data_IF_064579134929
#
_entry.id   IF_064579134929
#
_cell.length_a   1.000
_cell.length_b   1.000
_cell.length_c   1.000
_cell.angle_alpha   90.00
_cell.angle_beta   90.00
_cell.angle_gamma   90.00
#
_symmetry.space_group_name_H-M   'P 1'
#
loop_
_entity.id
_entity.type
_entity.pdbx_description
1 polymer ?
#
# COMPACT_ATOMS: atom_id res chain seq x y z
N UNK A 1 -34.72 -42.28 -11.40
CA UNK A 1 -34.27 -40.50 -11.18
C UNK A 1 -34.07 -40.55 -9.49
N UNK A 2 -32.65 -41.17 -9.05
CA UNK A 2 -32.70 -41.19 -7.72
C UNK A 2 -32.00 -40.17 -7.73
N UNK A 3 -32.75 -39.45 -6.19
CA UNK A 3 -32.53 -37.79 -5.78
C UNK A 3 -31.08 -38.20 -5.38
N UNK A 4 -30.04 -36.80 -5.93
CA UNK A 4 -28.53 -37.00 -4.74
C UNK A 4 -28.97 -37.40 -3.28
N UNK A 5 -27.87 -38.28 -3.10
CA UNK A 5 -27.86 -38.60 -1.33
C UNK A 5 -27.36 -37.47 -0.74
N UNK A 6 -28.11 -37.44 0.44
CA UNK A 6 -27.65 -36.09 1.52
C UNK A 6 -26.56 -36.22 1.97
N UNK A 7 -25.85 -37.24 1.78
CA UNK A 7 -24.34 -37.66 2.36
C UNK A 7 -23.09 -37.06 1.90
N UNK A 8 -23.48 -37.22 -0.24
CA UNK A 8 -22.55 -36.52 -0.43
C UNK A 8 -22.63 -34.79 -0.57
N UNK A 9 -23.90 -34.30 -0.42
CA UNK A 9 -23.62 -33.44 -0.22
C UNK A 9 -22.98 -32.62 1.15
N UNK A 10 -23.21 -33.48 2.66
CA UNK A 10 -22.52 -32.96 3.86
C UNK A 10 -20.84 -33.62 3.67
N UNK A 11 -20.45 -34.27 2.14
CA UNK A 11 -19.14 -34.91 2.25
C UNK A 11 -18.62 -33.81 1.67
N UNK A 12 -19.04 -32.88 0.86
CA UNK A 12 -18.61 -32.11 -0.49
C UNK A 12 -18.74 -30.60 0.10
N UNK A 13 -19.58 -30.38 1.25
CA UNK A 13 -19.89 -29.27 2.35
C UNK A 13 -18.09 -28.86 3.43
N UNK A 14 -18.17 -30.44 3.80
CA UNK A 14 -16.19 -30.68 4.55
C UNK A 14 -15.46 -30.41 3.86
N UNK A 15 -15.64 -30.44 2.83
CA UNK A 15 -14.35 -30.64 1.47
C UNK A 15 -14.10 -29.12 1.43
N UNK A 16 -15.27 -28.56 1.01
CA UNK A 16 -14.78 -26.83 1.28
C UNK A 16 -14.26 -26.18 2.12
N UNK A 17 -14.48 -26.23 3.13
CA UNK A 17 -14.40 -25.70 4.66
C UNK A 17 -12.72 -26.16 4.80
N UNK A 18 -12.13 -27.26 4.52
CA UNK A 18 -10.90 -27.58 4.27
C UNK A 18 -9.64 -26.80 3.68
N UNK A 19 -9.83 -25.87 2.89
CA UNK A 19 -9.34 -25.19 1.77
C UNK A 19 -8.62 -24.10 2.65
N UNK A 20 -8.54 -24.25 4.09
CA UNK A 20 -8.04 -22.32 4.78
C UNK A 20 -6.89 -22.57 4.79
N UNK A 21 -5.78 -22.06 4.21
CA UNK A 21 -4.44 -21.30 3.80
C UNK A 21 -3.91 -21.22 5.21
N UNK A 22 -2.64 -21.73 5.85
CA UNK A 22 -1.76 -22.14 6.66
C UNK A 22 -1.88 -20.60 7.19
N UNK A 23 -2.40 -19.79 8.49
CA UNK A 23 -2.17 -18.66 8.31
C UNK A 23 -0.49 -18.44 8.46
N UNK A 24 0.14 -17.52 8.31
CA UNK A 24 1.95 -17.38 8.42
C UNK A 24 2.24 -17.48 9.87
N UNK A 25 3.49 -17.79 10.10
CA UNK A 25 3.84 -18.00 11.63
C UNK A 25 3.79 -16.11 12.03
N UNK A 26 3.28 -16.49 13.68
CA UNK A 26 3.17 -14.92 14.04
C UNK A 26 3.76 -13.90 14.21
N UNK A 27 5.72 -14.92 14.12
CA UNK A 27 6.48 -13.82 14.53
C UNK A 27 7.24 -13.54 12.75
N UNK A 28 6.70 -14.11 11.84
CA UNK A 28 6.97 -13.29 10.62
C UNK A 28 5.77 -12.19 10.46
N UNK A 29 4.13 -12.44 10.57
CA UNK A 29 3.56 -11.43 10.53
C UNK A 29 4.11 -10.55 11.38
N UNK A 30 4.99 -9.83 12.57
CA UNK A 30 5.05 -9.24 13.15
C UNK A 30 6.47 -8.77 12.83
N UNK A 31 6.94 -9.42 12.23
CA UNK A 31 8.66 -9.09 11.39
C UNK A 31 7.84 -7.99 10.07
N UNK A 32 7.19 -8.89 9.53
CA UNK A 32 6.44 -7.82 8.36
C UNK A 32 5.39 -6.52 8.56
N UNK A 33 5.00 -6.36 9.58
CA UNK A 33 4.38 -5.13 9.82
C UNK A 33 5.92 -4.05 10.56
N UNK A 34 7.19 -4.25 11.33
CA UNK A 34 7.64 -3.83 11.90
C UNK A 34 8.70 -3.40 10.68
N UNK A 35 8.81 -3.68 9.32
CA UNK A 35 9.17 -3.75 8.15
C UNK A 35 7.79 -2.47 7.72
N UNK A 36 6.75 -2.83 7.22
CA UNK A 36 5.87 -1.82 6.99
C UNK A 36 5.72 -0.15 7.92
N UNK A 37 6.27 -0.98 9.04
CA UNK A 37 5.98 0.40 9.79
C UNK A 37 7.34 1.17 9.07
N UNK A 38 8.28 0.91 9.00
CA UNK A 38 9.49 1.66 8.81
C UNK A 38 9.55 2.32 7.56
N UNK A 39 8.72 1.33 6.51
CA UNK A 39 8.89 2.18 5.56
C UNK A 39 7.44 2.78 5.01
N UNK A 40 6.23 2.74 5.84
CA UNK A 40 5.76 4.31 6.35
C UNK A 40 6.55 5.55 7.01
N UNK A 41 7.34 5.03 7.98
CA UNK A 41 7.84 6.24 8.65
C UNK A 41 9.10 6.81 7.81
N UNK A 42 9.52 6.04 6.66
CA UNK A 42 10.13 6.29 5.07
C UNK A 42 9.31 7.77 4.70
N UNK A 43 8.06 7.12 3.98
CA UNK A 43 7.23 8.04 3.32
C UNK A 43 6.76 8.96 3.91
N UNK A 44 7.06 9.01 5.26
CA UNK A 44 6.10 10.09 6.03
C UNK A 44 7.41 11.44 6.22
N UNK A 45 8.99 10.92 6.13
CA UNK A 45 9.43 11.80 6.15
C UNK A 45 9.66 12.45 5.00
N UNK A 46 9.63 11.96 3.94
CA UNK A 46 10.06 12.66 2.37
C UNK A 46 9.02 13.85 2.43
N UNK A 47 7.71 13.62 3.01
CA UNK A 47 6.49 14.93 2.91
C UNK A 47 6.67 15.64 3.73
N UNK A 48 8.04 15.45 5.13
CA UNK A 48 8.00 16.58 6.10
C UNK A 48 9.13 17.01 5.75
N UNK A 49 10.41 16.41 5.07
CA UNK A 49 12.02 17.19 4.52
C UNK A 49 11.73 18.43 3.64
N UNK A 50 10.61 18.71 2.61
CA UNK A 50 10.10 19.77 1.47
C UNK A 50 9.46 20.26 2.49
N UNK A 51 8.75 20.37 3.68
CA UNK A 51 8.35 21.35 4.79
C UNK A 51 9.43 22.04 5.31
N UNK A 52 10.31 21.45 5.91
CA UNK A 52 11.16 21.95 6.90
C UNK A 52 12.40 23.19 5.93
N UNK A 53 12.43 22.58 4.69
CA UNK A 53 13.40 22.85 3.87
C UNK A 53 12.95 24.09 2.67
N UNK A 54 11.51 24.35 2.90
CA UNK A 54 10.86 25.91 2.65
C UNK A 54 11.63 26.74 2.42
N UNK A 55 11.73 27.41 3.67
CA UNK A 55 12.85 28.76 3.71
C UNK A 55 14.17 28.48 3.02
N UNK A 56 14.89 27.52 3.13
CA UNK A 56 15.83 27.72 2.42
C UNK A 56 15.76 27.64 0.50
N UNK A 57 14.61 26.71 0.67
CA UNK A 57 14.76 26.77 -1.38
C UNK A 57 14.13 27.43 -1.40
N UNK A 58 13.43 28.73 -0.93
CA UNK A 58 12.93 29.75 -1.61
C UNK A 58 14.29 31.02 -1.83
N UNK A 59 15.02 30.80 -0.32
CA UNK A 59 16.20 31.89 -0.75
C UNK A 59 17.26 31.45 -1.47
N UNK A 60 17.41 30.63 -2.07
CA UNK A 60 18.32 30.10 -2.72
C UNK A 60 17.73 29.93 -4.39
N UNK A 61 16.51 29.74 -4.50
CA UNK A 61 15.99 30.11 -5.54
C UNK A 61 15.13 31.28 -6.06
N UNK A 62 15.05 32.14 -5.20
CA UNK A 62 14.05 33.40 -5.40
C UNK A 62 12.65 32.29 -5.55
N UNK A 63 12.20 31.54 -5.32
CA UNK A 63 10.32 31.54 -5.85
C UNK A 63 9.53 31.82 -4.97
N UNK A 64 8.40 32.42 -5.14
CA UNK A 64 7.24 33.20 -4.29
C UNK A 64 6.53 31.58 -3.68
N UNK A 65 5.75 31.86 -2.12
CA UNK A 65 5.04 31.51 -1.44
C UNK A 65 4.36 30.58 -2.22
N UNK A 66 3.07 31.06 -3.43
CA UNK A 66 2.65 30.53 -4.14
C UNK A 66 3.44 29.10 -5.43
N UNK A 67 4.55 29.49 -5.39
CA UNK A 67 5.08 28.46 -6.20
C UNK A 67 5.84 27.24 -5.41
N UNK A 68 6.32 27.56 -3.71
CA UNK A 68 6.32 26.63 -3.14
C UNK A 68 4.58 25.71 -3.03
N UNK A 69 3.72 26.39 -2.49
CA UNK A 69 2.79 25.79 -2.51
C UNK A 69 2.19 25.20 -3.92
N UNK A 70 3.15 25.21 -4.84
CA UNK A 70 2.54 23.77 -5.82
C UNK A 70 3.41 23.22 -6.09
N UNK A 71 4.97 23.12 -5.50
CA UNK A 71 5.59 22.04 -4.85
C UNK A 71 5.39 21.17 -3.53
N UNK A 72 4.85 21.79 -2.46
CA UNK A 72 4.40 21.15 -1.66
C UNK A 72 3.12 20.80 -0.92
N UNK A 73 2.23 21.37 -2.18
CA UNK A 73 0.38 20.89 -1.88
C UNK A 73 -0.20 19.96 -3.20
N UNK A 74 0.39 20.68 -4.67
CA UNK A 74 -0.46 20.72 -5.39
C UNK A 74 0.21 19.87 -6.25
N UNK A 75 1.47 19.44 -6.33
CA UNK A 75 2.36 18.72 -7.26
C UNK A 75 1.36 16.91 -6.39
N UNK A 76 1.85 17.12 -5.16
CA UNK A 76 1.67 15.64 -3.90
C UNK A 76 -0.39 15.40 -4.56
N UNK A 77 -1.22 16.55 -4.79
CA UNK A 77 -2.56 15.66 -4.31
C UNK A 77 -2.09 15.48 -5.85
N UNK A 78 -1.84 15.88 -7.14
CA UNK A 78 -2.40 15.73 -8.00
C UNK A 78 -1.67 14.16 -8.83
N UNK A 79 -0.23 13.96 -7.86
CA UNK A 79 0.29 12.95 -7.98
C UNK A 79 -0.21 11.72 -7.31
N UNK A 80 -1.03 11.64 -6.04
CA UNK A 80 -1.83 10.65 -5.70
C UNK A 80 -3.36 11.14 -5.87
N UNK A 81 -3.56 11.25 -6.41
CA UNK A 81 -4.59 11.45 -6.98
C UNK A 81 -4.75 10.53 -8.66
N UNK A 82 -3.84 10.97 -9.25
CA UNK A 82 -3.51 10.66 -10.43
C UNK A 82 -3.09 8.64 -10.44
N UNK A 83 -2.03 8.74 -9.68
CA UNK A 83 -1.56 7.54 -9.94
C UNK A 83 -1.63 6.52 -8.70
N UNK A 84 -2.54 7.15 -7.38
CA UNK A 84 -3.20 6.48 -6.02
C UNK A 84 -4.49 5.63 -6.63
N UNK A 85 -5.00 5.60 -7.89
CA UNK A 85 -6.35 4.91 -7.96
C UNK A 85 -5.13 3.71 -9.09
N UNK A 86 -4.64 3.67 -9.56
CA UNK A 86 -3.91 2.95 -10.69
C UNK A 86 -2.99 2.09 -9.96
N UNK A 87 -2.43 2.41 -9.16
CA UNK A 87 -1.31 1.77 -8.16
C UNK A 87 -2.46 0.67 -7.56
N UNK A 88 -3.45 1.30 -6.86
CA UNK A 88 -4.17 0.44 -5.34
C UNK A 88 -5.00 -0.56 -6.64
N UNK A 89 -5.57 -0.48 -7.63
CA UNK A 89 -5.90 -1.49 -8.46
C UNK A 89 -4.59 -2.77 -8.80
N UNK A 90 -3.82 -2.09 -9.08
CA UNK A 90 -2.53 -3.14 -9.66
C UNK A 90 -2.16 -3.56 -8.30
N UNK A 91 -2.68 -3.44 -7.07
CA UNK A 91 -2.52 -3.80 -5.82
C UNK A 91 -2.84 -5.21 -5.16
N UNK A 92 -4.34 -4.57 -5.57
CA UNK A 92 -4.95 -5.92 -5.56
C UNK A 92 -5.08 -6.67 -6.48
N UNK A 93 -4.60 -6.39 -7.58
CA UNK A 93 -4.82 -7.64 -9.19
C UNK A 93 -2.85 -8.07 -9.08
N UNK A 94 -2.39 -7.71 -8.24
CA UNK A 94 -0.46 -7.83 -8.56
C UNK A 94 0.12 -8.48 -7.42
N UNK A 95 1.13 -8.88 -7.27
CA UNK A 95 1.84 -9.29 -6.34
C UNK A 95 2.65 -7.94 -5.58
N UNK A 96 1.31 -7.70 -4.68
CA UNK A 96 1.57 -6.19 -3.36
C UNK A 96 3.20 -6.31 -2.59
N UNK A 97 3.77 -7.57 -2.56
CA UNK A 97 5.31 -7.30 -2.37
C UNK A 97 6.41 -6.45 -3.20
N UNK A 98 5.56 -7.05 -4.77
CA UNK A 98 6.83 -6.31 -5.93
C UNK A 98 6.17 -5.02 -5.93
N UNK A 99 4.88 -4.61 -5.61
CA UNK A 99 4.57 -3.18 -5.84
C UNK A 99 5.19 -2.31 -4.68
N UNK A 100 5.10 -2.86 -3.36
CA UNK A 100 5.78 -1.60 -2.38
C UNK A 100 7.00 -2.06 -2.44
N UNK A 101 7.93 -2.92 -2.85
CA UNK A 101 9.47 -2.85 -2.83
C UNK A 101 10.10 -1.62 -4.01
N UNK A 102 8.92 -2.07 -5.33
CA UNK A 102 9.08 -0.75 -6.57
C UNK A 102 9.20 0.21 -5.84
N UNK A 103 8.35 1.04 -5.11
CA UNK A 103 7.68 1.85 -4.84
C UNK A 103 8.83 2.35 -3.73
N UNK A 104 10.01 1.53 -2.99
CA UNK A 104 10.92 2.05 -2.14
C UNK A 104 12.31 2.35 -2.95
N UNK A 105 12.40 1.51 -4.51
CA UNK A 105 13.65 1.51 -4.79
C UNK A 105 13.83 2.61 -5.73
#
# INVERSE_FOLDING_TARGET
MTAPDRSESTAQASADESAISPYPREAYSWYVVGILMIVYVFSFMDRQILALLVDPIKADLDISDTQISYLGGFAFALFYTLFGIPIARMADSKNRKVIISAGLA
#
